data_IF_391192072659
#
_entry.id   IF_391192072659
#
_cell.length_a   1.000
_cell.length_b   1.000
_cell.length_c   1.000
_cell.angle_alpha   90.00
_cell.angle_beta   90.00
_cell.angle_gamma   90.00
#
_symmetry.space_group_name_H-M   'P 1'
#
loop_
_entity.id
_entity.type
_entity.pdbx_description
1 polymer ?
#
# COMPACT_ATOMS: atom_id res chain seq x y z
N UNK A 1 -7.14 -10.05 33.93
CA UNK A 1 -6.37 -8.98 32.60
C UNK A 1 -7.38 -9.21 31.64
N UNK A 2 -8.42 -8.16 31.05
CA UNK A 2 -9.09 -7.98 30.11
C UNK A 2 -8.22 -8.11 29.04
N UNK A 3 -9.20 -8.53 28.14
CA UNK A 3 -9.12 -9.21 26.30
C UNK A 3 -8.99 -8.03 25.72
N UNK A 4 -8.00 -7.68 24.81
CA UNK A 4 -7.64 -6.47 24.04
C UNK A 4 -9.09 -5.90 23.02
N UNK A 5 -10.40 -6.43 23.33
CA UNK A 5 -11.27 -6.25 22.53
C UNK A 5 -12.58 -5.32 23.81
N UNK A 6 -12.29 -6.26 25.02
CA UNK A 6 -12.79 -5.08 26.05
C UNK A 6 -12.48 -4.14 26.92
N UNK A 7 -10.95 -3.54 25.88
CA UNK A 7 -10.94 -2.36 26.96
C UNK A 7 -10.80 -1.23 25.88
N UNK A 8 -11.54 -0.33 26.71
CA UNK A 8 -12.36 0.97 25.88
C UNK A 8 -10.66 1.94 26.31
N UNK A 9 -10.29 1.15 24.72
CA UNK A 9 -9.27 2.54 24.28
C UNK A 9 -9.82 2.65 22.56
N UNK A 10 -10.20 4.24 22.44
CA UNK A 10 -10.52 4.57 21.68
C UNK A 10 -9.48 5.33 21.21
N UNK A 11 -8.75 4.53 19.96
CA UNK A 11 -7.75 5.40 18.97
C UNK A 11 -6.46 5.48 19.52
N UNK A 12 -6.01 4.24 20.30
CA UNK A 12 -4.45 3.88 21.06
C UNK A 12 -4.02 2.82 20.16
N UNK A 13 -4.30 2.35 19.21
CA UNK A 13 -4.11 1.76 17.79
C UNK A 13 -3.10 2.22 16.96
N UNK A 14 -2.13 2.05 16.52
CA UNK A 14 -1.65 2.72 14.97
C UNK A 14 -1.92 1.67 13.81
N UNK A 15 -2.84 2.15 12.70
CA UNK A 15 -3.11 1.15 11.41
C UNK A 15 -2.23 1.08 10.93
N UNK A 16 -1.98 0.17 9.90
CA UNK A 16 -1.22 0.33 8.81
C UNK A 16 -1.38 -1.06 7.61
N UNK A 17 -0.89 0.06 6.46
CA UNK A 17 -1.85 -0.68 5.10
C UNK A 17 -0.79 -1.95 5.12
N UNK A 18 -1.45 -3.42 4.70
CA UNK A 18 -1.22 -4.77 4.62
C UNK A 18 -1.34 -4.57 3.18
N UNK A 19 -0.48 -4.79 2.07
CA UNK A 19 -1.08 -4.36 0.86
C UNK A 19 0.21 -5.45 0.06
N UNK A 20 -0.24 -5.65 -1.46
CA UNK A 20 0.97 -6.15 -2.06
C UNK A 20 1.88 -5.26 -2.84
N UNK A 21 2.54 -5.27 -3.60
CA UNK A 21 3.95 -4.62 -3.69
C UNK A 21 3.15 -4.02 -5.13
N UNK A 22 2.41 -4.77 -6.02
CA UNK A 22 1.92 -3.99 -7.42
C UNK A 22 0.51 -4.11 -7.25
N UNK A 23 0.61 -3.56 -8.38
CA UNK A 23 -0.93 -3.38 -8.85
C UNK A 23 -1.31 -4.20 -9.57
N UNK A 24 -2.59 -4.35 -9.25
CA UNK A 24 -3.25 -5.51 -9.95
C UNK A 24 -3.53 -5.76 -11.28
N UNK A 25 -3.40 -4.72 -12.80
CA UNK A 25 -3.56 -4.65 -13.71
C UNK A 25 -2.17 -5.00 -14.68
N UNK A 26 -1.03 -5.26 -13.77
CA UNK A 26 0.34 -4.90 -14.28
C UNK A 26 1.00 -4.25 -15.08
N UNK A 27 -0.24 -3.55 -15.13
CA UNK A 27 0.47 -1.96 -16.00
C UNK A 27 1.68 -1.26 -15.40
N UNK A 28 2.34 -0.20 -16.10
CA UNK A 28 2.80 0.58 -15.02
C UNK A 28 2.04 1.51 -14.66
N UNK A 29 2.03 2.33 -13.37
CA UNK A 29 1.45 2.76 -12.41
C UNK A 29 1.55 4.18 -12.98
N UNK A 30 2.48 5.09 -13.23
CA UNK A 30 2.66 6.52 -13.49
C UNK A 30 1.59 6.25 -14.97
N UNK A 31 1.78 5.78 -16.22
CA UNK A 31 1.08 5.96 -16.74
C UNK A 31 -0.32 5.55 -16.56
N UNK A 32 -0.89 4.86 -15.38
CA UNK A 32 -1.92 5.06 -15.51
C UNK A 32 -2.11 6.11 -14.50
N UNK A 33 -1.59 6.76 -13.77
CA UNK A 33 -1.76 7.85 -13.12
C UNK A 33 -2.68 8.91 -14.10
N UNK A 34 -1.33 9.17 -14.93
CA UNK A 34 -1.72 9.97 -16.14
C UNK A 34 -2.67 9.98 -16.70
N UNK A 35 -3.05 8.54 -17.36
CA UNK A 35 -4.21 8.56 -18.13
C UNK A 35 -5.72 8.72 -17.38
N UNK A 36 -5.38 8.21 -15.80
CA UNK A 36 -6.91 8.04 -15.10
C UNK A 36 -7.41 9.65 -13.90
N UNK A 37 -6.36 10.26 -13.88
CA UNK A 37 -5.95 11.35 -13.21
C UNK A 37 -4.83 12.40 -13.29
N UNK A 38 -5.49 13.07 -14.69
CA UNK A 38 -3.97 13.93 -14.95
C UNK A 38 -3.82 14.84 -14.85
N UNK A 39 -5.05 15.36 -13.73
CA UNK A 39 -4.97 16.84 -13.08
C UNK A 39 -3.91 16.13 -11.34
N UNK A 40 -3.57 15.24 -11.55
CA UNK A 40 -2.77 14.53 -10.40
C UNK A 40 -1.37 15.90 -10.12
N UNK A 41 -0.96 16.41 -9.13
CA UNK A 41 0.05 17.25 -8.81
C UNK A 41 0.94 16.22 -8.94
N UNK A 42 2.31 16.43 -9.75
CA UNK A 42 3.38 15.67 -10.01
C UNK A 42 4.05 15.73 -8.57
N UNK A 43 4.33 16.28 -7.97
CA UNK A 43 4.48 16.19 -6.32
C UNK A 43 4.03 15.66 -5.01
N UNK A 44 2.67 14.95 -6.05
CA UNK A 44 2.06 13.91 -4.77
C UNK A 44 1.99 12.45 -5.42
N UNK A 45 3.02 12.28 -6.65
CA UNK A 45 3.69 10.86 -6.53
C UNK A 45 4.65 10.81 -6.02
N UNK A 46 5.02 9.62 -4.85
CA UNK A 46 5.96 9.31 -4.46
C UNK A 46 7.20 8.50 -5.20
N UNK A 47 8.28 9.11 -4.81
CA UNK A 47 9.94 8.66 -5.57
C UNK A 47 9.99 6.95 -5.81
N UNK A 48 8.93 6.37 -5.41
CA UNK A 48 9.32 4.82 -4.83
C UNK A 48 7.87 4.29 -5.62
N UNK A 49 6.89 5.11 -6.18
CA UNK A 49 5.69 4.41 -7.58
C UNK A 49 7.08 4.11 -8.73
N UNK A 50 7.31 2.98 -8.90
CA UNK A 50 8.14 2.98 -10.32
C UNK A 50 7.46 1.01 -11.09
N UNK A 51 7.52 1.23 -12.18
CA UNK A 51 6.79 -0.07 -12.85
C UNK A 51 5.42 -0.37 -12.36
N UNK A 52 4.62 -1.33 -12.25
CA UNK A 52 3.62 -1.87 -11.68
C UNK A 52 3.09 -1.37 -10.02
N UNK A 53 4.08 -0.96 -9.17
CA UNK A 53 3.87 -0.71 -7.93
C UNK A 53 2.55 -0.20 -7.17
N UNK A 54 2.32 -0.99 -6.61
CA UNK A 54 0.99 -0.51 -5.73
C UNK A 54 0.78 1.19 -5.34
N UNK A 55 -0.67 1.33 -5.29
CA UNK A 55 -1.08 2.94 -5.49
C UNK A 55 -0.92 3.25 -4.14
N UNK A 56 -1.19 2.55 -3.14
CA UNK A 56 -1.35 1.93 -1.32
C UNK A 56 -0.17 2.06 -0.51
N UNK A 57 0.73 2.72 -0.34
CA UNK A 57 2.01 2.83 0.28
C UNK A 57 2.04 1.83 2.02
N UNK A 58 2.66 1.15 2.03
CA UNK A 58 3.18 0.05 2.95
C UNK A 58 4.29 0.85 3.96
N UNK A 59 4.93 1.90 3.30
CA UNK A 59 6.19 2.10 3.72
C UNK A 59 6.22 1.93 5.62
N UNK A 60 5.36 2.68 5.65
CA UNK A 60 4.70 2.57 7.04
C UNK A 60 5.01 1.37 7.83
N UNK A 61 4.07 0.30 7.25
CA UNK A 61 4.57 -1.40 7.61
C UNK A 61 6.10 -1.98 7.63
N UNK A 62 6.57 -1.40 6.79
CA UNK A 62 8.09 -1.86 6.30
C UNK A 62 8.94 -1.10 7.60
N UNK A 63 8.50 -0.10 7.36
CA UNK A 63 9.48 0.63 8.79
C UNK A 63 9.25 0.18 9.91
N UNK A 64 8.15 0.12 10.70
CA UNK A 64 7.90 0.17 12.05
C UNK A 64 7.85 -1.64 12.17
N UNK A 65 7.15 -2.55 10.89
CA UNK A 65 6.77 -3.72 11.67
C UNK A 65 8.08 -4.71 10.63
N UNK A 66 9.18 -4.47 10.18
CA UNK A 66 9.69 -4.98 9.21
C UNK A 66 8.63 -6.06 7.95
N UNK A 67 7.90 -5.18 7.59
CA UNK A 67 6.67 -6.32 6.82
C UNK A 67 7.29 -5.93 5.42
N UNK A 68 7.33 -7.06 4.76
CA UNK A 68 7.35 -7.40 3.26
C UNK A 68 6.83 -8.42 2.92
N UNK A 69 5.73 -7.27 1.34
CA UNK A 69 4.83 -8.53 1.09
C UNK A 69 5.32 -9.59 0.15
N UNK A 70 4.73 -10.75 0.23
CA UNK A 70 5.05 -11.95 -0.45
C UNK A 70 4.28 -12.84 -1.05
N UNK A 71 3.70 -12.07 -1.43
CA UNK A 71 2.56 -12.71 -2.90
C UNK A 71 2.14 -11.21 -2.76
N UNK A 72 1.92 -11.12 -4.60
CA UNK A 72 1.08 -10.65 -4.89
C UNK A 72 0.06 -11.26 -6.13
N UNK A 73 -0.98 -10.28 -6.88
CA UNK A 73 -2.15 -11.27 -7.81
C UNK A 73 -1.26 -12.33 -8.82
N UNK A 74 -0.40 -11.59 -9.25
CA UNK A 74 0.29 -12.19 -10.27
C UNK A 74 0.90 -13.60 -9.63
N UNK A 75 1.51 -14.11 -8.65
CA UNK A 75 1.73 -15.21 -8.11
C UNK A 75 1.14 -16.18 -8.29
N UNK A 76 0.06 -15.31 -8.03
CA UNK A 76 -1.58 -16.66 -7.93
C UNK A 76 -2.10 -16.56 -8.93
N UNK A 77 -2.26 -15.67 -10.28
CA UNK A 77 -3.29 -16.01 -10.66
C UNK A 77 -2.53 -16.21 -12.75
N UNK A 78 -1.10 -16.03 -12.50
CA UNK A 78 -0.25 -15.99 -13.77
C UNK A 78 -0.32 -14.79 -14.60
#
# INVERSE_FOLDING_TARGET
HRLALESTHRGLHEAFFITAADNWTGLDSRGLLERFYPDLPADAIGPELVGAGSLISHAKARRLLGYAPRFGVRDILG
#
